data_IF_566872497458
#
_entry.id   IF_566872497458
#
_cell.length_a   1.000
_cell.length_b   1.000
_cell.length_c   1.000
_cell.angle_alpha   90.00
_cell.angle_beta   90.00
_cell.angle_gamma   90.00
#
_symmetry.space_group_name_H-M   'P 1'
#
loop_
_entity.id
_entity.type
_entity.pdbx_description
1 polymer ?
#
# COMPACT_ATOMS: atom_id res chain seq x y z
N UNK A 1 6.00 -16.36 8.84
CA UNK A 1 7.26 -15.01 9.05
C UNK A 1 6.52 -14.56 7.80
N UNK A 2 6.58 -13.34 8.03
CA UNK A 2 5.62 -11.94 7.29
C UNK A 2 6.60 -11.70 6.06
N UNK A 3 6.88 -11.50 4.94
CA UNK A 3 7.55 -11.02 3.96
C UNK A 3 7.49 -9.48 4.05
N UNK A 4 6.89 -8.49 4.46
CA UNK A 4 6.61 -7.12 4.32
C UNK A 4 7.70 -6.73 5.93
N UNK A 5 7.06 -7.15 6.85
CA UNK A 5 8.38 -7.38 7.70
C UNK A 5 9.07 -7.42 7.77
N UNK A 6 9.76 -8.37 6.87
CA UNK A 6 11.56 -8.57 6.23
C UNK A 6 11.71 -7.05 5.36
N UNK A 7 10.64 -7.00 4.70
CA UNK A 7 11.38 -5.34 3.83
C UNK A 7 11.01 -4.18 4.58
N UNK A 8 10.25 -4.09 5.79
CA UNK A 8 10.43 -2.77 6.46
C UNK A 8 11.59 -2.94 7.74
N UNK A 9 12.17 -4.20 8.05
CA UNK A 9 13.49 -4.31 9.01
C UNK A 9 14.29 -4.41 7.83
N UNK A 10 14.23 -4.07 6.95
CA UNK A 10 15.53 -3.93 5.56
C UNK A 10 16.46 -5.35 5.33
N UNK A 11 15.72 -6.38 5.96
CA UNK A 11 16.27 -7.92 5.36
C UNK A 11 16.30 -8.31 4.24
N UNK A 12 15.26 -8.01 3.29
CA UNK A 12 14.62 -8.18 1.96
C UNK A 12 15.30 -6.29 1.23
N UNK A 13 15.32 -6.50 0.12
CA UNK A 13 15.58 -5.01 -0.97
C UNK A 13 14.05 -5.23 -1.48
N UNK A 14 13.66 -3.70 -1.37
CA UNK A 14 12.86 -3.31 -1.58
C UNK A 14 13.09 -1.72 -2.37
N UNK A 15 12.53 -1.42 -3.86
CA UNK A 15 12.47 -0.08 -4.21
C UNK A 15 11.84 1.05 -2.85
N UNK A 16 12.53 1.63 -2.51
CA UNK A 16 11.69 2.39 -0.81
C UNK A 16 11.43 3.74 -2.03
N UNK A 17 10.17 4.12 -1.84
CA UNK A 17 9.64 5.03 -1.59
C UNK A 17 9.34 6.51 -0.18
N UNK A 18 8.99 5.99 0.66
CA UNK A 18 8.53 6.42 1.72
C UNK A 18 8.45 6.37 2.97
N UNK A 19 8.81 6.31 4.30
CA UNK A 19 9.13 6.06 5.57
C UNK A 19 8.29 6.92 6.78
N UNK A 20 7.96 6.80 7.32
CA UNK A 20 7.82 7.40 8.70
C UNK A 20 7.47 6.46 9.80
N UNK A 21 7.14 7.60 10.91
CA UNK A 21 7.32 6.28 12.28
C UNK A 21 6.17 4.96 11.88
N UNK A 22 4.97 5.18 11.51
CA UNK A 22 3.81 4.10 11.19
C UNK A 22 3.89 3.93 10.16
N UNK A 23 4.01 4.28 9.60
CA UNK A 23 3.80 3.47 7.47
C UNK A 23 5.53 3.31 7.15
N UNK A 24 5.35 2.46 5.91
CA UNK A 24 6.59 2.20 4.86
C UNK A 24 5.95 2.00 4.06
N UNK A 25 7.04 2.49 2.68
CA UNK A 25 5.90 2.08 1.34
C UNK A 25 7.45 2.41 0.19
N UNK A 26 7.01 1.34 -0.67
CA UNK A 26 7.79 0.41 -1.64
C UNK A 26 7.01 0.61 -2.96
N UNK A 27 8.07 0.43 -4.12
CA UNK A 27 7.26 0.11 -5.45
C UNK A 27 7.26 -1.79 -5.35
N UNK A 28 5.66 -1.47 -6.07
CA UNK A 28 5.67 -3.60 -6.14
C UNK A 28 6.61 -3.84 -7.26
N UNK A 29 7.18 -5.08 -6.96
CA UNK A 29 8.19 -5.81 -7.75
C UNK A 29 7.31 -5.92 -9.36
N UNK A 30 5.98 -6.21 -9.31
CA UNK A 30 5.16 -6.42 -10.25
C UNK A 30 4.22 -5.48 -11.00
N UNK A 31 4.36 -4.22 -11.20
CA UNK A 31 3.41 -3.10 -11.48
C UNK A 31 2.80 -3.23 -12.31
N UNK A 32 1.44 -2.68 -11.97
CA UNK A 32 0.28 -3.10 -12.46
C UNK A 32 -0.70 -1.77 -13.70
N UNK A 33 0.81 -0.87 -12.79
CA UNK A 33 0.12 0.69 -13.58
C UNK A 33 1.54 1.25 -13.77
N UNK A 34 2.07 2.57 -14.36
CA UNK A 34 3.48 3.40 -13.71
C UNK A 34 3.88 3.18 -12.94
N UNK A 35 2.75 3.68 -11.91
CA UNK A 35 3.06 3.77 -10.46
C UNK A 35 2.49 2.83 -9.96
N UNK A 36 3.30 2.00 -9.15
CA UNK A 36 2.40 1.38 -8.85
C UNK A 36 2.99 1.22 -7.44
N UNK A 37 2.77 1.83 -6.27
CA UNK A 37 3.70 1.76 -4.68
C UNK A 37 2.41 0.98 -3.64
N UNK A 38 3.04 -0.11 -2.61
CA UNK A 38 2.38 -0.29 -1.26
C UNK A 38 2.78 0.14 -0.70
N UNK A 39 1.77 0.74 0.30
CA UNK A 39 1.96 1.67 1.17
C UNK A 39 1.06 0.36 2.17
N UNK A 40 2.34 0.51 3.34
CA UNK A 40 2.29 -0.76 4.52
C UNK A 40 2.30 -0.20 5.89
N UNK A 41 1.64 -0.48 6.90
CA UNK A 41 2.16 0.03 8.13
C UNK A 41 2.95 -0.47 8.66
N UNK A 42 3.79 -0.24 9.65
CA UNK A 42 5.11 -0.86 10.10
C UNK A 42 4.46 -2.05 11.25
N UNK A 43 3.43 -1.64 11.83
CA UNK A 43 2.52 -2.91 12.26
C UNK A 43 2.16 -3.72 11.76
N UNK A 44 2.46 -5.31 12.01
CA UNK A 44 1.75 -6.02 11.70
C UNK A 44 0.33 -6.11 11.97
N UNK A 45 -0.31 -6.57 10.95
CA UNK A 45 -1.90 -6.13 10.61
C UNK A 45 -2.42 -7.75 9.45
N UNK A 46 -2.77 -8.72 9.97
CA UNK A 46 -2.34 -9.62 8.69
C UNK A 46 -3.93 -9.33 7.74
N UNK A 47 -5.05 -9.24 8.02
CA UNK A 47 -5.98 -8.88 7.08
C UNK A 47 -6.50 -7.45 7.69
N UNK A 48 -7.52 -6.58 6.66
CA UNK A 48 -8.44 -5.35 6.77
C UNK A 48 -9.55 -6.02 8.23
N UNK A 49 -10.28 -6.88 8.37
CA UNK A 49 -10.96 -7.53 9.58
C UNK A 49 -9.95 -7.71 11.22
N UNK A 50 -8.73 -7.52 10.89
CA UNK A 50 -7.80 -7.57 12.27
C UNK A 50 -7.94 -5.95 12.92
N UNK A 51 -8.27 -5.23 12.17
CA UNK A 51 -8.35 -3.69 12.24
C UNK A 51 -9.80 -3.24 13.06
N UNK A 52 -9.19 -3.04 14.12
CA UNK A 52 -10.13 -2.06 15.17
C UNK A 52 -10.21 -1.01 15.48
N UNK A 53 -11.09 -0.13 16.37
CA UNK A 53 -10.81 1.23 16.80
C UNK A 53 -9.81 1.57 16.84
N UNK A 54 -8.79 0.86 17.54
CA UNK A 54 -7.07 1.04 18.23
C UNK A 54 -6.58 1.21 16.80
N UNK A 55 -6.85 0.95 15.92
CA UNK A 55 -6.03 1.19 14.18
C UNK A 55 -6.58 2.23 13.16
N UNK A 56 -7.61 2.91 13.61
CA UNK A 56 -8.61 3.59 13.02
C UNK A 56 -7.35 5.43 12.56
N UNK A 57 -6.37 5.30 13.55
CA UNK A 57 -5.46 6.72 13.08
C UNK A 57 -4.58 6.14 12.57
N UNK A 58 -4.00 4.84 12.33
CA UNK A 58 -2.78 4.07 11.49
C UNK A 58 -3.20 3.79 10.03
N UNK A 59 -4.31 3.95 9.91
CA UNK A 59 -5.31 3.58 9.08
C UNK A 59 -5.19 4.64 7.83
N UNK A 60 -5.62 5.83 8.64
CA UNK A 60 -5.68 7.06 8.51
C UNK A 60 -4.77 7.56 7.75
N UNK A 61 -3.18 7.27 8.43
CA UNK A 61 -2.31 7.65 8.07
C UNK A 61 -1.35 6.72 7.08
N UNK A 62 -2.06 5.13 6.49
CA UNK A 62 -2.08 4.61 5.17
C UNK A 62 -2.05 5.16 3.72
N UNK A 63 -3.52 5.87 4.51
CA UNK A 63 -4.32 7.04 3.28
C UNK A 63 -3.95 8.10 2.70
N UNK A 64 -2.92 9.19 4.08
CA UNK A 64 -2.34 9.79 3.89
C UNK A 64 -1.15 10.41 3.13
N UNK A 65 -0.14 8.89 3.81
CA UNK A 65 0.52 8.84 3.02
C UNK A 65 0.60 8.90 1.99
N UNK A 66 -0.34 7.41 1.23
CA UNK A 66 -0.33 7.09 -0.51
C UNK A 66 -0.72 8.90 -1.10
N UNK A 67 -1.64 9.57 -0.26
CA UNK A 67 -1.93 11.46 -0.96
C UNK A 67 -0.92 12.06 -0.82
N UNK A 68 0.33 11.59 -0.20
CA UNK A 68 1.60 12.35 -0.42
C UNK A 68 2.28 12.10 -1.61
N UNK A 69 2.13 10.49 -1.28
CA UNK A 69 3.06 9.71 -2.43
C UNK A 69 2.22 10.07 -3.77
N UNK A 70 1.30 10.00 -4.38
CA UNK A 70 0.30 10.45 -5.19
C UNK A 70 1.21 11.44 -5.98
N UNK A 71 1.38 13.04 -4.87
CA UNK A 71 1.38 13.90 -5.06
C UNK A 71 2.84 14.58 -5.27
N UNK A 72 3.85 13.47 -4.84
CA UNK A 72 5.44 13.61 -5.05
C UNK A 72 5.66 12.94 -6.49
N UNK A 73 4.62 11.42 -6.76
CA UNK A 73 4.83 11.45 -7.99
C UNK A 73 3.67 11.93 -9.30
N UNK A 74 3.70 12.96 -9.36
CA UNK A 74 2.82 13.93 -10.16
C UNK A 74 1.25 13.12 -10.83
N UNK A 75 0.67 12.08 -10.13
CA UNK A 75 -0.13 11.40 -10.33
C UNK A 75 -1.51 12.38 -9.83
N UNK A 76 -1.29 12.86 -8.77
CA UNK A 76 -2.61 13.17 -8.00
C UNK A 76 -3.35 13.98 -8.84
N UNK A 77 -3.47 15.20 -9.84
CA UNK A 77 -4.33 15.85 -10.13
C UNK A 77 -4.91 15.20 -11.34
N UNK A 78 -3.82 14.26 -12.05
CA UNK A 78 -4.76 13.10 -13.25
C UNK A 78 -5.59 11.94 -12.49
N UNK A 79 -5.45 12.11 -11.38
CA UNK A 79 -6.30 10.78 -10.80
C UNK A 79 -5.24 9.41 -10.46
N UNK A 80 -5.90 8.69 -9.37
CA UNK A 80 -5.29 7.40 -8.89
C UNK A 80 -6.40 6.41 -8.72
N UNK A 81 -5.67 5.58 -8.62
CA UNK A 81 -6.79 4.35 -7.62
C UNK A 81 -6.04 3.67 -6.40
N UNK A 82 -6.84 3.68 -5.03
CA UNK A 82 -6.29 2.89 -3.92
C UNK A 82 -7.14 1.50 -3.64
N UNK A 83 -6.32 0.56 -3.51
CA UNK A 83 -6.95 -0.78 -3.25
C UNK A 83 -6.51 -1.30 -2.33
N UNK A 84 -7.26 -1.58 -1.48
CA UNK A 84 -7.09 -2.90 -0.45
C UNK A 84 -7.57 -4.11 -0.64
N UNK A 85 -7.05 -4.84 -0.55
CA UNK A 85 -7.43 -6.33 -0.68
C UNK A 85 -7.28 -7.23 0.33
N UNK A 86 -8.60 -7.67 0.66
CA UNK A 86 -9.04 -8.73 2.03
C UNK A 86 -9.51 -9.98 1.61
N UNK A 87 -8.99 -10.99 2.23
CA UNK A 87 -8.96 -12.39 1.67
C UNK A 87 -8.59 -12.68 0.22
N UNK A 88 -8.54 -14.12 0.06
CA UNK A 88 -7.67 -14.65 -1.37
C UNK A 88 -8.97 -14.37 -2.66
N UNK A 89 -9.99 -14.06 -2.24
CA UNK A 89 -10.82 -13.53 -3.32
C UNK A 89 -10.56 -12.38 -3.96
N UNK A 90 -10.63 -11.32 -3.09
CA UNK A 90 -10.02 -10.41 -3.39
C UNK A 90 -8.46 -10.43 -4.14
N UNK A 91 -8.18 -11.33 -3.89
CA UNK A 91 -6.61 -11.44 -3.99
C UNK A 91 -5.34 -10.77 -3.57
N UNK A 92 -5.69 -11.29 -2.09
CA UNK A 92 -4.67 -10.69 -0.67
C UNK A 92 -3.93 -11.82 -1.10
N UNK A 93 -2.45 -11.64 -1.38
CA UNK A 93 -1.38 -12.51 -1.81
C UNK A 93 -0.15 -12.52 -0.18
N UNK A 94 -0.67 -11.15 -0.11
CA UNK A 94 0.45 -11.20 1.09
C UNK A 94 -0.29 -10.63 2.62
N UNK A 95 -0.32 -11.94 3.62
CA UNK A 95 -1.00 -11.35 5.19
C UNK A 95 -0.04 -10.50 5.82
N UNK A 96 -0.10 -9.27 5.00
CA UNK A 96 0.00 -7.82 5.75
C UNK A 96 -0.63 -7.03 5.56
N UNK A 97 -1.65 -6.15 5.63
CA UNK A 97 -2.54 -4.96 5.25
C UNK A 97 -1.78 -4.11 4.10
N UNK A 98 -1.78 -3.45 3.02
CA UNK A 98 -1.23 -3.23 1.88
C UNK A 98 -2.57 -2.27 1.04
N UNK A 99 -1.95 -1.03 1.13
CA UNK A 99 -2.94 -0.30 0.14
C UNK A 99 -1.67 -0.28 -0.99
N UNK A 100 -2.43 -0.29 -2.44
CA UNK A 100 -1.97 -0.28 -3.41
C UNK A 100 -2.51 1.26 -3.66
N UNK A 101 -1.12 1.95 -4.52
CA UNK A 101 -1.27 3.42 -4.88
C UNK A 101 -1.34 3.09 -6.15
N UNK A 102 -2.26 2.62 -7.55
CA UNK A 102 -2.20 2.61 -8.90
C UNK A 102 -2.62 3.85 -9.45
N UNK A 103 -1.75 4.91 -10.59
CA UNK A 103 -1.69 5.55 -11.22
C UNK A 103 -0.40 5.81 -12.28
N UNK A 104 -0.76 6.63 -13.36
CA UNK A 104 0.24 7.01 -14.21
C UNK A 104 -0.57 6.61 -15.94
N UNK A 105 -1.82 6.07 -15.28
CA UNK A 105 -2.69 5.37 -16.98
C UNK A 105 -4.13 5.92 -16.11
N UNK A 106 -5.07 6.24 -17.66
CA UNK A 106 -6.28 5.18 -17.12
C UNK A 106 -6.71 4.09 -16.24
N UNK A 107 -7.73 4.16 -15.50
CA UNK A 107 -7.90 3.49 -14.36
C UNK A 107 -9.29 2.37 -14.93
N UNK A 108 -9.58 1.38 -15.33
CA UNK A 108 -10.73 1.01 -15.73
C UNK A 108 -11.48 0.00 -14.50
N UNK A 109 -12.87 0.38 -15.78
CA UNK A 109 -14.15 -0.17 -14.42
C UNK A 109 -14.47 -1.75 -15.17
N UNK A 110 -14.85 -2.78 -14.33
CA UNK A 110 -14.69 -3.02 -12.83
C UNK A 110 -13.30 -3.04 -12.53
N UNK A 111 -13.05 -2.57 -11.11
CA UNK A 111 -11.99 -2.57 -10.92
C UNK A 111 -11.68 -4.07 -10.80
N UNK A 112 -11.08 -4.59 -11.48
CA UNK A 112 -10.63 -5.88 -10.82
C UNK A 112 -9.09 -5.96 -11.84
#
# INVERSE_FOLDING_TARGET
MCLFCKIIDRKIPSKFVYEDEHVFAFEDINPQAPVHVLVVPKKHISTMLEAGPDNNELIGRLFQAANKIARDRNIAERGFRLVLNCNSEAGQSVYHIHLHLLGGRIMHWPPG
#
